data_IF_369268542522
#
_entry.id   IF_369268542522
#
_cell.length_a   1.000
_cell.length_b   1.000
_cell.length_c   1.000
_cell.angle_alpha   90.00
_cell.angle_beta   90.00
_cell.angle_gamma   90.00
#
_symmetry.space_group_name_H-M   'P 1'
#
loop_
_entity.id
_entity.type
_entity.pdbx_description
1 polymer ?
#
# COMPACT_ATOMS: atom_id res chain seq x y z
N UNK A 1 -6.21 30.52 17.97
CA UNK A 1 -5.30 28.86 18.21
C UNK A 1 -5.68 28.03 19.27
N UNK A 2 -5.64 28.70 21.18
CA UNK A 2 -5.93 27.89 22.04
C UNK A 2 -7.02 26.99 22.57
N UNK A 3 -8.21 27.61 21.64
CA UNK A 3 -9.51 26.90 22.29
C UNK A 3 -9.82 25.64 21.02
N UNK A 4 -8.99 25.51 19.92
CA UNK A 4 -9.28 24.23 19.33
C UNK A 4 -8.79 23.30 19.36
N UNK A 5 -7.67 23.20 20.04
CA UNK A 5 -6.90 21.87 21.00
C UNK A 5 -7.07 21.08 22.03
N UNK A 6 -8.18 22.30 22.56
CA UNK A 6 -8.66 21.58 24.06
C UNK A 6 -10.17 20.75 23.63
N UNK A 7 -10.57 20.67 22.19
CA UNK A 7 -11.85 19.85 21.99
C UNK A 7 -11.56 17.93 22.11
N UNK A 8 -9.98 17.71 21.16
CA UNK A 8 -9.87 16.72 20.93
C UNK A 8 -8.97 16.05 22.25
N UNK A 9 -9.05 16.65 23.35
CA UNK A 9 -8.84 15.90 24.78
C UNK A 9 -9.81 15.46 25.50
N UNK A 10 -10.97 15.47 25.11
CA UNK A 10 -12.31 15.26 26.15
C UNK A 10 -12.76 13.62 26.09
N UNK A 11 -12.75 13.02 26.75
CA UNK A 11 -13.34 11.33 26.40
C UNK A 11 -14.58 11.62 25.75
N UNK A 12 -15.64 12.47 26.04
CA UNK A 12 -16.64 12.57 25.68
C UNK A 12 -17.08 12.93 23.93
N UNK A 13 -16.19 13.36 23.80
CA UNK A 13 -16.46 13.70 22.46
C UNK A 13 -15.49 13.18 21.45
N UNK A 14 -14.50 12.01 21.67
CA UNK A 14 -14.29 11.06 20.62
C UNK A 14 -14.98 10.25 20.13
N UNK A 15 -14.33 9.66 18.95
CA UNK A 15 -15.12 8.97 17.75
C UNK A 15 -15.29 7.45 18.48
N UNK A 16 -15.57 6.26 17.91
CA UNK A 16 -15.84 5.37 18.47
C UNK A 16 -14.25 4.26 18.25
N UNK A 17 -13.75 4.91 16.57
CA UNK A 17 -12.23 4.77 16.33
C UNK A 17 -11.29 5.15 17.08
N UNK A 18 -11.42 6.54 17.58
CA UNK A 18 -10.49 7.34 18.56
C UNK A 18 -10.08 6.73 19.55
N UNK A 19 -11.56 6.55 20.45
CA UNK A 19 -11.48 5.43 21.65
C UNK A 19 -10.48 4.46 21.47
N UNK A 20 -11.42 3.50 20.40
CA UNK A 20 -10.88 1.51 20.40
C UNK A 20 -9.03 2.61 19.77
N UNK A 21 -8.46 3.32 19.07
CA UNK A 21 -6.96 3.89 18.98
C UNK A 21 -6.61 3.73 20.20
N UNK A 22 -6.75 4.29 21.22
CA UNK A 22 -6.53 4.76 21.93
C UNK A 22 -6.13 3.40 23.35
N UNK A 23 -7.22 2.51 22.83
CA UNK A 23 -6.98 0.84 23.38
C UNK A 23 -6.14 0.10 23.03
N UNK A 24 -5.89 0.64 21.59
CA UNK A 24 -5.19 -0.34 20.94
C UNK A 24 -3.33 0.21 21.47
N UNK A 25 -3.30 1.47 21.36
CA UNK A 25 -1.84 1.93 21.85
C UNK A 25 -1.40 1.55 23.25
N UNK A 26 -2.60 1.57 24.04
CA UNK A 26 -1.93 1.08 25.48
C UNK A 26 -1.76 -0.53 25.58
N UNK A 27 -2.52 -1.31 24.44
CA UNK A 27 -2.40 -3.06 24.82
C UNK A 27 -1.32 -3.42 23.92
N UNK A 28 -0.87 -2.68 22.99
CA UNK A 28 0.15 -3.09 22.01
C UNK A 28 1.13 -2.19 21.72
N UNK A 29 1.03 -0.81 22.43
CA UNK A 29 2.07 0.26 22.11
C UNK A 29 2.75 0.23 23.48
N UNK A 30 3.48 1.35 23.55
CA UNK A 30 3.29 2.90 23.11
C UNK A 30 3.70 3.13 21.44
N UNK A 31 3.11 3.43 21.19
CA UNK A 31 3.45 4.14 19.71
C UNK A 31 4.39 5.10 19.88
N UNK A 32 5.49 5.03 19.06
CA UNK A 32 6.88 6.08 19.66
C UNK A 32 7.37 5.57 20.61
N UNK A 33 7.31 4.41 21.46
CA UNK A 33 8.33 4.13 22.43
C UNK A 33 9.77 3.84 21.89
N UNK A 34 10.40 4.44 23.44
CA UNK A 34 11.95 4.47 23.51
C UNK A 34 12.31 3.04 24.17
N UNK A 35 13.63 3.24 24.24
CA UNK A 35 14.20 2.53 25.32
C UNK A 35 13.84 2.38 26.85
N UNK A 36 13.54 3.22 27.35
CA UNK A 36 12.97 3.30 28.54
C UNK A 36 11.52 2.86 29.16
N UNK A 37 10.84 3.09 27.82
CA UNK A 37 9.18 2.17 27.15
C UNK A 37 9.08 2.06 25.72
N UNK A 38 9.42 0.95 25.85
CA UNK A 38 9.63 0.54 24.68
C UNK A 38 7.88 -0.10 24.23
N UNK A 39 7.73 -0.09 23.13
CA UNK A 39 6.05 -0.96 22.78
C UNK A 39 5.88 -2.24 23.00
N UNK A 40 5.14 -2.63 23.58
CA UNK A 40 4.47 -3.96 23.97
C UNK A 40 4.43 -4.84 23.29
N UNK A 41 4.31 -4.33 21.91
CA UNK A 41 4.25 -5.71 20.52
C UNK A 41 5.46 -5.33 19.83
N UNK A 42 6.00 -6.52 19.32
CA UNK A 42 7.55 -6.14 18.33
C UNK A 42 6.98 -6.27 17.00
N UNK A 43 6.17 -6.78 16.60
CA UNK A 43 5.50 -7.43 15.25
C UNK A 43 3.98 -7.40 15.08
N UNK A 44 3.48 -6.41 14.38
CA UNK A 44 2.07 -6.44 13.97
C UNK A 44 1.98 -6.87 12.55
N UNK A 45 1.14 -8.35 12.57
CA UNK A 45 0.45 -8.02 10.94
C UNK A 45 -1.03 -7.54 11.26
N UNK A 46 -1.18 -6.69 10.37
CA UNK A 46 -2.37 -6.47 10.36
C UNK A 46 -3.41 -7.12 9.15
N UNK A 47 -4.58 -7.53 9.11
CA UNK A 47 -5.32 -8.54 8.13
C UNK A 47 -6.17 -7.42 7.00
N UNK A 48 -6.24 -7.07 6.32
CA UNK A 48 -7.17 -6.75 5.22
C UNK A 48 -7.99 -7.10 3.90
N UNK A 49 -8.93 -6.69 3.68
CA UNK A 49 -9.77 -7.28 2.83
C UNK A 49 -9.66 -6.35 1.87
N UNK A 50 -9.81 -6.27 0.20
CA UNK A 50 -10.29 -5.14 -0.88
C UNK A 50 -11.34 -5.72 -1.74
N UNK A 51 -12.25 -5.40 -1.90
CA UNK A 51 -13.14 -5.51 -3.31
C UNK A 51 -12.38 -5.24 -4.48
N UNK A 52 -11.18 -4.99 -4.56
CA UNK A 52 -10.23 -4.51 -5.80
C UNK A 52 -9.80 -5.85 -6.55
N UNK A 53 -9.48 -5.99 -7.68
CA UNK A 53 -8.39 -7.49 -8.02
C UNK A 53 -6.89 -7.50 -7.68
N UNK A 54 -6.83 -7.38 -6.44
CA UNK A 54 -5.32 -6.59 -6.19
C UNK A 54 -4.44 -8.25 -5.76
N UNK A 55 -4.94 -9.08 -5.75
CA UNK A 55 -4.47 -10.44 -5.50
C UNK A 55 -4.61 -10.47 -3.98
N UNK A 56 -2.98 -10.84 -3.68
CA UNK A 56 -2.17 -10.89 -2.25
C UNK A 56 -1.55 -10.04 -2.53
N UNK A 57 -1.78 -8.72 -1.81
CA UNK A 57 -0.34 -8.05 -1.56
C UNK A 57 0.04 -7.23 0.02
N UNK A 58 1.15 -7.65 0.11
CA UNK A 58 2.27 -7.36 1.27
C UNK A 58 2.30 -5.72 1.38
N UNK A 59 2.09 -5.33 2.02
CA UNK A 59 1.96 -3.58 2.04
C UNK A 59 3.05 -3.76 4.01
N UNK A 60 4.10 -2.95 3.01
CA UNK A 60 5.39 -2.49 3.77
C UNK A 60 5.56 -1.30 3.97
N UNK A 61 6.67 -1.08 5.34
CA UNK A 61 6.99 0.45 4.50
C UNK A 61 8.81 0.19 4.48
N UNK A 62 9.63 1.41 3.75
CA UNK A 62 10.93 1.05 3.41
C UNK A 62 11.49 1.12 4.44
N UNK A 63 13.22 0.74 4.55
CA UNK A 63 13.77 1.05 5.58
C UNK A 63 13.70 -0.22 7.00
N UNK A 64 12.88 -0.64 7.14
CA UNK A 64 12.37 -1.80 8.25
C UNK A 64 13.11 -2.79 7.34
N UNK A 65 14.42 -3.94 7.78
CA UNK A 65 14.91 -5.09 6.92
C UNK A 65 14.13 -6.16 7.37
N UNK A 66 13.87 -6.03 8.85
CA UNK A 66 12.56 -7.37 9.40
C UNK A 66 11.94 -7.28 8.53
N UNK A 67 10.87 -6.30 8.80
CA UNK A 67 9.72 -6.30 8.20
C UNK A 67 9.64 -6.86 6.36
N UNK A 68 10.64 -6.17 5.80
CA UNK A 68 10.82 -5.94 4.32
C UNK A 68 11.47 -7.67 3.77
N UNK A 69 12.42 -8.52 4.47
CA UNK A 69 12.81 -9.73 4.55
C UNK A 69 11.46 -11.02 4.98
N UNK A 70 10.95 -10.43 5.83
CA UNK A 70 9.63 -11.24 6.03
C UNK A 70 8.25 -11.10 4.73
N UNK A 71 8.22 -10.00 4.27
CA UNK A 71 7.68 -9.91 2.97
C UNK A 71 7.89 -10.41 1.93
N UNK A 72 9.48 -10.73 1.31
CA UNK A 72 10.08 -11.10 0.50
C UNK A 72 10.13 -12.68 0.48
N UNK A 73 10.22 -13.29 1.88
CA UNK A 73 10.15 -14.83 2.18
C UNK A 73 8.62 -15.01 2.04
N UNK A 74 7.46 -14.59 2.44
CA UNK A 74 5.98 -14.74 2.12
C UNK A 74 5.93 -14.55 0.86
N UNK A 75 6.41 -13.48 0.44
CA UNK A 75 6.28 -13.48 -1.35
C UNK A 75 6.53 -14.90 -1.61
N UNK A 76 7.76 -15.42 -1.76
CA UNK A 76 8.37 -16.20 -2.37
C UNK A 76 7.75 -17.75 -1.98
N UNK A 77 7.37 -17.86 -0.85
CA UNK A 77 6.49 -19.56 -0.53
C UNK A 77 5.44 -19.31 -0.94
N UNK A 78 4.57 -18.34 -0.88
CA UNK A 78 3.22 -17.98 -1.68
C UNK A 78 3.24 -18.20 -3.29
N UNK A 79 4.14 -18.02 -4.05
CA UNK A 79 4.27 -18.01 -5.18
C UNK A 79 4.52 -19.60 -5.53
N UNK A 80 5.31 -20.02 -4.65
CA UNK A 80 5.99 -21.74 -4.84
C UNK A 80 4.85 -22.77 -4.83
N UNK A 81 3.22 -21.57 -3.97
CA UNK A 81 2.08 -22.44 -3.68
C UNK A 81 1.11 -21.76 -5.13
N UNK A 82 1.84 -21.26 -5.69
CA UNK A 82 1.10 -20.44 -7.07
C UNK A 82 0.13 -19.69 -6.71
N UNK A 83 -0.10 -18.47 -5.54
CA UNK A 83 -0.43 -17.88 -5.22
C UNK A 83 0.00 -16.16 -6.12
N UNK A 84 -1.42 -15.48 -6.20
CA UNK A 84 -0.66 -14.69 -6.76
C UNK A 84 -0.20 -13.52 -5.56
N UNK A 85 1.09 -12.78 -5.80
CA UNK A 85 1.46 -11.84 -4.32
C UNK A 85 2.20 -11.07 -4.88
N UNK A 86 2.43 -9.88 -4.69
CA UNK A 86 3.28 -8.67 -4.48
C UNK A 86 3.43 -8.02 -3.32
N UNK A 87 4.54 -7.06 -3.20
CA UNK A 87 4.96 -6.14 -2.17
C UNK A 87 4.57 -4.66 -2.55
N UNK A 88 4.17 -4.29 -1.91
CA UNK A 88 3.45 -2.45 -2.00
C UNK A 88 4.28 -1.87 -0.61
N UNK A 89 4.88 -1.18 -1.35
CA UNK A 89 6.14 -0.32 -0.29
C UNK A 89 5.90 0.71 -0.40
N UNK A 90 5.50 1.42 1.20
CA UNK A 90 5.03 2.74 1.62
C UNK A 90 6.09 3.25 2.09
N UNK A 91 6.81 4.61 0.74
CA UNK A 91 7.50 5.39 0.78
C UNK A 91 8.06 6.16 1.84
N UNK A 92 7.02 6.03 2.77
CA UNK A 92 6.71 7.05 4.03
C UNK A 92 7.71 6.72 5.20
N UNK A 93 9.05 7.20 5.38
CA UNK A 93 10.52 6.68 6.38
C UNK A 93 9.98 6.44 7.92
N UNK A 94 8.92 7.29 8.48
CA UNK A 94 9.01 7.42 9.74
C UNK A 94 7.36 6.73 10.14
N UNK A 95 7.31 5.93 11.18
CA UNK A 95 6.04 5.69 11.42
C UNK A 95 5.24 6.67 12.14
N UNK A 96 5.92 8.21 12.50
CA UNK A 96 5.29 9.59 12.40
C UNK A 96 4.08 9.84 11.70
N UNK A 97 4.09 9.91 10.38
CA UNK A 97 3.21 10.12 9.35
C UNK A 97 2.38 8.82 8.92
N UNK A 98 1.94 7.70 9.65
CA UNK A 98 1.50 6.62 9.57
C UNK A 98 0.40 6.83 10.49
N UNK A 99 -0.96 6.90 10.29
CA UNK A 99 -2.17 6.91 10.99
C UNK A 99 -2.67 5.44 11.34
N UNK A 100 -2.30 4.36 10.86
CA UNK A 100 -2.63 3.28 10.52
C UNK A 100 -1.96 2.50 11.66
N UNK A 101 -3.28 1.12 12.39
CA UNK A 101 -2.61 0.33 13.43
C UNK A 101 -1.40 -0.20 13.64
N UNK A 102 -0.80 -0.38 12.29
CA UNK A 102 0.57 -1.46 11.88
C UNK A 102 1.55 -0.32 12.70
N UNK A 103 1.59 0.92 12.37
CA UNK A 103 2.39 1.20 12.93
C UNK A 103 2.18 1.83 14.52
N UNK A 104 2.19 1.38 15.19
CA UNK A 104 2.20 1.20 16.47
C UNK A 104 3.26 0.19 17.00
N UNK A 105 3.53 -0.51 16.41
CA UNK A 105 4.84 -1.63 16.62
C UNK A 105 6.08 -1.08 16.21
N UNK A 106 7.20 -1.37 16.24
CA UNK A 106 8.27 -0.89 15.67
C UNK A 106 8.24 -1.90 13.99
N UNK A 107 8.04 -3.22 14.23
CA UNK A 107 8.26 -3.92 12.55
C UNK A 107 6.68 -4.31 12.41
N UNK A 108 6.45 -4.38 10.89
CA UNK A 108 4.48 -4.57 10.55
C UNK A 108 4.94 -4.41 9.26
N UNK A 109 4.08 -5.39 9.01
CA UNK A 109 3.16 -5.01 7.55
C UNK A 109 1.67 -5.38 7.63
N UNK A 110 1.13 -5.22 6.49
CA UNK A 110 -0.48 -5.32 6.27
C UNK A 110 -0.39 -6.46 5.11
N UNK A 111 -1.24 -7.26 5.29
CA UNK A 111 -1.83 -8.43 3.99
C UNK A 111 -3.04 -8.30 3.72
N UNK A 112 -3.17 -7.83 2.63
CA UNK A 112 -4.07 -7.05 1.81
C UNK A 112 -4.78 -8.51 0.64
N UNK A 113 -6.39 -9.16 1.22
CA UNK A 113 -6.61 -9.64 0.16
C UNK A 113 -7.55 -9.45 -0.55
N UNK A 114 -7.74 -9.75 -2.01
CA UNK A 114 -8.92 -9.23 -2.94
C UNK A 114 -8.35 -10.44 -3.92
N UNK A 115 -9.94 -9.94 -4.72
CA UNK A 115 -11.04 -9.09 -4.58
C UNK A 115 -12.01 -9.99 -3.57
N UNK A 116 -12.76 -9.28 -2.45
CA UNK A 116 -13.79 -9.71 -1.49
C UNK A 116 -14.76 -8.92 -1.34
N UNK A 117 -15.90 -8.90 -1.41
CA UNK A 117 -16.77 -8.00 -1.24
C UNK A 117 -17.08 -7.92 0.25
N UNK A 118 -17.04 -6.73 0.79
CA UNK A 118 -17.56 -6.08 1.95
C UNK A 118 -18.92 -7.12 2.74
N UNK A 119 -18.30 -7.78 3.87
CA UNK A 119 -19.24 -8.74 4.53
C UNK A 119 -19.34 -9.99 4.11
N UNK A 120 -18.72 -10.59 3.16
CA UNK A 120 -18.73 -11.83 2.54
C UNK A 120 -17.42 -12.56 2.76
N UNK A 121 -17.49 -13.66 3.48
CA UNK A 121 -16.46 -14.68 3.46
C UNK A 121 -16.04 -15.77 2.23
N UNK A 122 -15.02 -15.55 1.38
CA UNK A 122 -14.75 -16.78 0.83
C UNK A 122 -14.09 -17.67 0.94
N UNK A 123 -14.25 -18.77 0.98
CA UNK A 123 -13.22 -20.08 1.29
C UNK A 123 -11.72 -19.73 0.65
N UNK A 124 -11.55 -19.44 -0.69
CA UNK A 124 -10.72 -19.65 -1.65
C UNK A 124 -9.63 -18.05 -1.01
N UNK A 125 -10.60 -17.32 -0.71
CA UNK A 125 -9.31 -16.06 -0.12
C UNK A 125 -9.16 -16.44 1.46
N UNK A 126 -9.81 -17.18 1.83
CA UNK A 126 -9.47 -17.46 3.53
C UNK A 126 -8.27 -18.64 3.84
N UNK A 127 -8.29 -19.38 2.49
CA UNK A 127 -6.77 -20.33 2.43
C UNK A 127 -5.84 -19.37 1.54
N UNK A 128 -5.89 -18.41 1.07
CA UNK A 128 -4.98 -17.42 0.57
C UNK A 128 -4.26 -16.78 1.70
N UNK A 129 -5.30 -16.36 2.76
CA UNK A 129 -4.86 -15.32 3.94
C UNK A 129 -4.28 -15.84 4.49
N UNK A 130 -4.76 -17.44 5.16
CA UNK A 130 -4.00 -18.48 6.42
C UNK A 130 -3.10 -18.35 5.95
N UNK A 131 -2.66 -18.96 4.06
CA UNK A 131 -0.80 -19.80 3.86
C UNK A 131 -0.09 -18.25 4.48
N UNK A 132 -0.78 -16.76 3.77
CA UNK A 132 0.25 -15.99 3.59
C UNK A 132 0.53 -15.33 5.31
N UNK A 133 -0.18 -15.76 6.16
CA UNK A 133 -0.16 -15.74 7.51
C UNK A 133 0.93 -16.07 8.03
N UNK A 134 0.63 -17.87 7.88
CA UNK A 134 1.28 -18.43 8.04
C UNK A 134 2.64 -19.23 7.78
N UNK A 135 3.10 -18.38 6.36
CA UNK A 135 4.38 -18.07 5.78
C UNK A 135 5.24 -17.08 6.67
N UNK A 136 4.25 -15.86 6.88
CA UNK A 136 4.54 -15.01 7.82
C UNK A 136 5.44 -15.31 9.41
N UNK A 137 4.47 -16.20 9.93
CA UNK A 137 4.72 -16.42 11.45
C UNK A 137 5.63 -17.50 11.28
N UNK A 138 6.28 -18.60 10.55
CA UNK A 138 7.29 -19.34 10.33
C UNK A 138 8.36 -18.39 9.70
N UNK A 139 8.18 -17.56 8.96
CA UNK A 139 9.41 -16.36 8.68
C UNK A 139 9.92 -15.77 9.77
N UNK A 140 9.16 -15.39 10.55
CA UNK A 140 9.58 -14.70 12.57
C UNK A 140 9.85 -15.86 13.46
N UNK A 141 9.15 -16.87 12.92
CA UNK A 141 9.88 -18.24 14.16
C UNK A 141 11.49 -18.35 13.95
N UNK A 142 11.44 -18.40 12.52
CA UNK A 142 12.83 -18.99 11.71
C UNK A 142 14.11 -17.69 12.48
N UNK A 143 13.36 -16.53 11.71
CA UNK A 143 14.92 -15.25 12.21
C UNK A 143 15.18 -15.54 13.99
N UNK A 144 14.53 -16.14 14.62
CA UNK A 144 14.75 -15.77 16.04
C UNK A 144 15.67 -17.12 16.01
N UNK A 145 15.22 -18.08 15.38
CA UNK A 145 16.03 -19.78 15.98
C UNK A 145 17.31 -19.38 14.80
N UNK A 146 17.32 -18.72 13.79
CA UNK A 146 18.37 -19.73 12.64
C UNK A 146 18.48 -18.45 11.96
N UNK A 147 18.56 -16.81 12.24
CA UNK A 147 18.52 -15.78 10.99
C UNK A 147 19.61 -16.02 10.32
N UNK A 148 20.86 -16.78 10.66
CA UNK A 148 21.31 -16.42 9.64
C UNK A 148 21.67 -17.42 8.40
N UNK A 149 21.32 -18.23 8.38
CA UNK A 149 20.70 -19.61 7.45
C UNK A 149 19.22 -19.47 7.06
N UNK A 150 18.34 -18.73 7.46
CA UNK A 150 17.33 -17.79 6.79
C UNK A 150 17.57 -16.62 5.80
N UNK A 151 18.35 -15.92 5.91
CA UNK A 151 19.12 -14.85 5.28
C UNK A 151 19.83 -15.67 4.14
N UNK A 152 20.64 -16.47 4.42
CA UNK A 152 21.42 -17.18 3.16
C UNK A 152 19.94 -17.67 2.45
N UNK A 153 19.18 -18.03 2.64
CA UNK A 153 18.18 -18.48 1.96
C UNK A 153 17.45 -17.46 0.75
N UNK A 154 17.40 -16.55 1.68
CA UNK A 154 16.66 -15.15 1.30
C UNK A 154 17.47 -14.95 0.26
N UNK A 155 19.40 -14.76 0.29
CA UNK A 155 20.12 -14.34 -0.90
C UNK A 155 20.01 -15.45 -2.05
N UNK A 156 19.55 -17.06 -1.74
CA UNK A 156 19.53 -17.57 -2.60
C UNK A 156 18.38 -17.69 -3.56
N UNK A 157 16.91 -17.25 -3.32
CA UNK A 157 15.91 -16.76 -3.66
C UNK A 157 16.13 -15.66 -4.43
N UNK A 158 16.50 -14.69 -3.96
CA UNK A 158 17.16 -13.26 -4.68
C UNK A 158 18.37 -13.15 -4.81
N UNK A 159 18.92 -13.66 -5.56
CA UNK A 159 20.89 -13.64 -5.98
C UNK A 159 21.31 -12.22 -6.62
N UNK A 160 20.09 -11.17 -7.00
CA UNK A 160 20.87 -10.19 -6.79
C UNK A 160 20.41 -9.29 -6.04
N UNK A 161 20.21 -9.91 -4.76
CA UNK A 161 19.76 -8.59 -3.22
C UNK A 161 18.37 -7.78 -3.84
N UNK A 162 18.11 -7.98 -5.10
CA UNK A 162 16.98 -6.47 -5.00
C UNK A 162 15.69 -7.78 -5.43
N UNK A 163 14.59 -6.94 -4.62
CA UNK A 163 13.23 -7.31 -4.93
C UNK A 163 12.02 -7.34 -5.31
N UNK A 164 11.19 -7.25 -6.19
CA UNK A 164 10.78 -6.75 -7.06
C UNK A 164 9.37 -6.43 -6.32
N UNK A 165 8.97 -5.13 -6.22
CA UNK A 165 8.08 -4.71 -5.45
C UNK A 165 7.14 -3.44 -6.34
N UNK A 166 6.20 -2.95 -5.90
CA UNK A 166 5.34 -1.80 -6.37
C UNK A 166 5.07 -0.66 -5.61
N UNK A 167 5.47 0.44 -5.50
CA UNK A 167 4.79 1.60 -4.74
C UNK A 167 3.92 2.81 -5.38
N UNK A 168 3.38 3.79 -4.45
CA UNK A 168 2.55 4.30 -4.70
C UNK A 168 3.47 5.56 -5.55
N UNK A 169 2.60 5.83 -6.95
CA UNK A 169 3.35 7.21 -7.83
C UNK A 169 3.41 8.49 -6.60
N UNK A 170 4.71 9.50 -6.57
CA UNK A 170 4.43 10.47 -5.84
C UNK A 170 2.83 11.31 -6.13
N UNK A 171 2.53 11.99 -5.15
CA UNK A 171 1.20 12.93 -5.17
C UNK A 171 1.84 14.09 -6.19
N UNK A 172 0.91 14.40 -7.03
CA UNK A 172 0.85 15.91 -7.68
C UNK A 172 0.35 16.94 -7.30
N UNK A 173 -0.57 16.81 -6.14
CA UNK A 173 -1.14 17.82 -5.90
C UNK A 173 -0.80 18.15 -4.94
N UNK A 174 -1.32 19.42 -3.98
CA UNK A 174 -0.72 19.68 -2.83
C UNK A 174 -1.76 18.70 -1.81
N UNK A 175 -1.26 18.45 0.03
CA UNK A 175 -2.01 18.01 0.75
C UNK A 175 -2.12 16.16 0.12
N UNK A 176 -1.75 15.99 -0.91
CA UNK A 176 -1.97 14.13 -1.35
C UNK A 176 -1.07 13.20 -0.70
N UNK A 177 -0.97 12.08 0.03
CA UNK A 177 0.27 11.56 0.21
C UNK A 177 0.62 10.53 -0.88
N UNK A 178 -0.46 10.60 -2.01
CA UNK A 178 0.57 9.75 -3.14
C UNK A 178 -0.61 9.83 -4.36
N UNK A 179 -0.56 9.77 -5.59
CA UNK A 179 -0.70 10.08 -6.92
C UNK A 179 -2.24 8.59 -6.83
N UNK A 180 -3.61 9.74 -7.38
CA UNK A 180 -4.64 8.98 -7.51
C UNK A 180 -5.46 9.60 -8.85
N UNK A 181 -6.50 8.99 -9.39
CA UNK A 181 -7.19 9.27 -10.26
C UNK A 181 -8.73 9.47 -8.99
N UNK A 182 -9.70 10.36 -9.62
CA UNK A 182 -10.62 10.42 -8.56
C UNK A 182 -11.78 10.27 -9.46
N UNK A 183 -12.85 9.76 -8.59
CA UNK A 183 -14.11 9.58 -9.50
C UNK A 183 -14.93 10.71 -9.70
N UNK A 184 -15.24 10.36 -10.87
CA UNK A 184 -16.43 11.71 -11.91
C UNK A 184 -17.62 11.42 -10.73
N UNK A 185 -17.81 11.71 -9.71
CA UNK A 185 -18.54 12.17 -8.91
C UNK A 185 -19.72 13.37 -9.06
N UNK A 186 -21.04 12.35 -8.32
CA UNK A 186 -22.24 13.61 -8.51
C UNK A 186 -22.01 14.89 -8.11
N UNK A 187 -22.35 15.87 -9.08
CA UNK A 187 -22.65 17.19 -8.71
C UNK A 187 -22.82 17.87 -7.44
N UNK A 188 -24.43 16.95 -6.70
CA UNK A 188 -24.73 17.33 -5.90
C UNK A 188 -24.60 16.02 -4.73
N UNK A 189 -23.87 15.34 -5.07
CA UNK A 189 -23.18 13.92 -3.91
C UNK A 189 -22.03 13.51 -4.35
N UNK A 190 -20.55 14.13 -3.80
CA UNK A 190 -19.49 14.06 -3.66
C UNK A 190 -18.87 12.93 -3.42
N UNK A 191 -20.11 11.70 -2.26
CA UNK A 191 -19.58 10.42 -2.06
C UNK A 191 -20.89 9.58 -3.25
N UNK A 192 -21.48 10.13 -4.18
CA UNK A 192 -21.88 8.89 -5.05
C UNK A 192 -21.39 9.37 -6.70
N UNK A 193 -20.07 8.03 -6.98
CA UNK A 193 -19.41 7.89 -8.02
C UNK A 193 -20.58 7.87 -9.69
N UNK A 194 -20.92 9.25 -10.55
CA UNK A 194 -21.63 8.91 -11.58
C UNK A 194 -21.20 8.36 -12.38
N UNK A 195 -20.02 7.82 -12.70
CA UNK A 195 -19.57 7.39 -13.97
C UNK A 195 -18.58 5.53 -13.03
N UNK A 196 -18.64 5.20 -13.70
CA UNK A 196 -18.21 3.23 -13.67
C UNK A 196 -16.80 3.78 -14.52
N UNK A 197 -15.99 2.65 -13.23
CA UNK A 197 -15.16 2.16 -13.99
C UNK A 197 -14.90 1.08 -15.45
N UNK A 198 -14.39 1.98 -16.53
CA UNK A 198 -14.25 1.53 -17.55
C UNK A 198 -14.03 0.03 -17.42
N UNK A 199 -15.37 -1.09 -18.36
CA UNK A 199 -14.61 -2.50 -18.49
C UNK A 199 -13.44 -3.32 -18.13
N UNK A 200 -12.43 -2.38 -19.04
CA UNK A 200 -11.33 -2.85 -19.90
C UNK A 200 -10.31 -2.27 -18.70
N UNK A 201 -10.47 -1.38 -17.57
CA UNK A 201 -9.64 -1.19 -16.43
C UNK A 201 -10.28 -1.91 -15.26
N UNK A 202 -11.59 -1.94 -15.06
CA UNK A 202 -11.83 -3.05 -14.03
C UNK A 202 -10.92 -4.36 -13.66
N UNK A 203 -10.95 -4.60 -12.52
CA UNK A 203 -10.42 -5.87 -12.50
C UNK A 203 -8.62 -5.95 -12.81
N UNK A 204 -8.23 -4.96 -13.43
CA UNK A 204 -7.13 -4.43 -13.79
C UNK A 204 -5.96 -4.18 -13.07
N UNK A 205 -5.96 -4.18 -11.73
CA UNK A 205 -4.86 -4.04 -11.01
C UNK A 205 -3.21 -4.34 -11.35
N UNK A 206 -2.44 -3.48 -11.24
CA UNK A 206 -1.25 -3.48 -11.78
C UNK A 206 -0.85 -4.16 -13.03
N UNK A 207 -1.95 -3.69 -13.98
CA UNK A 207 -1.79 -4.03 -15.45
C UNK A 207 -1.67 -1.62 -16.58
N UNK A 208 -0.62 -2.17 -17.35
CA UNK A 208 -0.89 -0.60 -17.77
C UNK A 208 -2.17 -0.13 -18.53
N UNK A 209 -2.33 1.59 -17.64
CA UNK A 209 -3.04 1.89 -18.86
C UNK A 209 -2.30 3.14 -19.28
N UNK A 210 -2.24 3.76 -20.55
CA UNK A 210 -1.86 4.50 -21.76
C UNK A 210 -2.94 6.05 -21.58
N UNK A 211 -2.15 7.01 -22.06
CA UNK A 211 -3.64 7.95 -22.59
C UNK A 211 -4.08 7.70 -23.75
N UNK A 212 -5.38 8.09 -23.44
CA UNK A 212 -6.37 7.89 -24.36
C UNK A 212 -6.92 6.28 -24.16
N UNK A 213 -6.50 5.52 -23.39
CA UNK A 213 -7.49 4.36 -23.30
C UNK A 213 -8.43 4.44 -22.49
N UNK A 214 -9.71 3.88 -22.15
CA UNK A 214 -10.77 4.28 -21.60
C UNK A 214 -11.03 3.90 -20.08
N UNK A 215 -11.08 5.03 -19.39
CA UNK A 215 -10.82 4.99 -18.19
C UNK A 215 -12.39 5.34 -17.04
N UNK A 216 -13.24 6.17 -17.68
CA UNK A 216 -14.59 5.54 -16.80
C UNK A 216 -15.47 5.54 -17.94
N UNK A 217 -16.71 5.19 -17.95
CA UNK A 217 -17.98 4.76 -18.87
C UNK A 217 -19.12 5.40 -18.10
N UNK A 218 -20.16 6.25 -18.72
CA UNK A 218 -21.82 6.25 -18.27
C UNK A 218 -22.65 5.35 -18.62
N UNK A 219 -24.17 6.00 -18.37
CA UNK A 219 -24.99 5.08 -18.43
C UNK A 219 -25.16 5.07 -20.19
N UNK A 220 -25.34 6.47 -20.66
CA UNK A 220 -25.59 6.13 -22.06
C UNK A 220 -24.45 5.92 -23.01
N UNK A 221 -23.00 5.13 -22.15
CA UNK A 221 -22.24 4.66 -23.28
C UNK A 221 -20.82 5.98 -23.42
N UNK A 222 -21.06 6.58 -22.87
CA UNK A 222 -20.24 8.01 -23.18
C UNK A 222 -18.85 7.39 -22.08
N UNK A 223 -17.41 7.77 -22.85
CA UNK A 223 -16.51 7.27 -22.19
C UNK A 223 -15.74 8.46 -21.90
N UNK A 224 -14.80 8.63 -20.94
CA UNK A 224 -13.75 9.41 -20.22
C UNK A 224 -12.15 8.47 -20.57
N UNK A 225 -11.63 8.71 -21.33
CA UNK A 225 -10.49 8.44 -21.54
C UNK A 225 -9.49 8.64 -20.40
N UNK A 226 -7.96 8.00 -20.17
CA UNK A 226 -7.27 8.78 -19.05
C UNK A 226 -6.61 9.59 -19.76
N UNK A 227 -6.28 10.90 -19.20
CA UNK A 227 -6.24 11.76 -19.69
C UNK A 227 -3.86 11.44 -19.77
N UNK A 228 -3.73 10.79 -19.25
CA UNK A 228 -2.36 11.00 -18.97
C UNK A 228 -1.49 12.09 -18.15
N UNK A 229 -2.62 12.40 -17.00
CA UNK A 229 -2.17 13.35 -15.83
C UNK A 229 -1.03 12.64 -15.17
N UNK A 230 -0.86 11.55 -14.55
CA UNK A 230 0.49 11.07 -14.19
C UNK A 230 1.36 10.16 -14.59
N UNK A 231 1.37 10.21 -16.06
CA UNK A 231 2.39 9.66 -17.46
C UNK A 231 1.85 8.67 -18.04
N UNK A 232 2.00 8.34 -18.77
CA UNK A 232 1.73 7.27 -19.96
C UNK A 232 2.37 6.01 -20.52
N UNK A 233 2.88 4.87 -19.94
CA UNK A 233 2.09 3.86 -19.57
C UNK A 233 1.93 4.56 -17.51
N UNK A 234 0.98 4.13 -17.34
CA UNK A 234 1.00 4.08 -15.75
C UNK A 234 0.44 2.50 -15.09
N UNK A 235 1.11 2.40 -14.24
CA UNK A 235 -0.35 0.83 -13.15
C UNK A 235 -1.44 1.70 -12.28
N UNK A 236 -2.45 1.13 -12.14
CA UNK A 236 -3.24 1.23 -11.44
C UNK A 236 -3.78 0.17 -10.32
N UNK A 237 -4.15 0.88 -8.61
CA UNK A 237 -4.07 -0.72 -7.73
C UNK A 237 -5.50 0.49 -6.95
N UNK A 238 -6.34 -0.58 -6.21
CA UNK A 238 -7.36 -0.59 -5.70
C UNK A 238 -8.30 -0.14 -6.43
N UNK A 239 -8.51 -0.53 -7.61
CA UNK A 239 -9.46 -0.25 -8.63
C UNK A 239 -10.81 -0.66 -8.65
N UNK A 240 -11.30 -0.01 -8.09
CA UNK A 240 -13.19 0.19 -7.53
C UNK A 240 -13.12 -0.38 -6.28
N UNK A 241 -12.60 -0.01 -5.32
CA UNK A 241 -12.06 -0.35 -3.87
C UNK A 241 -13.27 0.05 -3.55
N UNK A 242 -14.08 -0.37 -2.73
CA UNK A 242 -15.74 -0.04 -2.72
C UNK A 242 -15.65 1.11 -0.52
N UNK A 243 -14.39 0.73 -0.07
CA UNK A 243 -14.41 1.79 1.39
C UNK A 243 -13.90 3.25 0.73
N UNK A 244 -13.43 3.13 -1.13
CA UNK A 244 -12.83 4.26 -1.46
C UNK A 244 -13.61 5.61 -2.20
N UNK A 245 -14.88 4.82 -1.96
CA UNK A 245 -15.97 6.13 -2.58
C UNK A 245 -16.13 7.16 -1.94
N UNK A 246 -16.27 7.32 -0.54
CA UNK A 246 -16.55 8.32 0.04
C UNK A 246 -15.07 9.40 0.09
N UNK A 247 -15.18 10.96 -0.32
CA UNK A 247 -14.84 11.62 -0.21
C UNK A 247 -13.75 11.84 1.23
N UNK A 248 -14.25 11.32 2.03
CA UNK A 248 -13.32 11.61 3.23
C UNK A 248 -12.54 10.65 3.88
N UNK A 249 -12.41 9.52 2.27
CA UNK A 249 -11.68 8.59 2.58
C UNK A 249 -10.48 8.81 2.33
N UNK A 250 -10.04 9.98 1.12
CA UNK A 250 -9.03 10.75 0.77
C UNK A 250 -8.59 9.76 -0.09
N UNK A 251 -8.93 8.88 -0.56
CA UNK A 251 -8.43 7.40 -1.53
C UNK A 251 -9.39 7.73 -3.03
N UNK A 252 -8.38 7.38 -4.04
CA UNK A 252 -8.85 7.19 -4.98
C UNK A 252 -8.18 5.84 -6.14
N UNK A 253 -8.31 5.66 -7.12
CA UNK A 253 -7.83 4.51 -7.92
C UNK A 253 -5.99 5.17 -7.97
N UNK A 254 -5.94 4.43 -7.28
CA UNK A 254 -4.10 4.74 -6.75
C UNK A 254 -2.94 4.42 -8.30
N UNK A 255 -2.20 5.30 -8.08
CA UNK A 255 -1.83 5.30 -9.54
C UNK A 255 0.12 4.61 -8.90
N UNK A 256 0.35 3.09 -9.15
CA UNK A 256 1.77 2.35 -8.93
C UNK A 256 2.66 2.68 -9.75
N UNK A 257 3.89 2.13 -9.50
CA UNK A 257 5.05 2.10 -9.99
C UNK A 257 5.37 0.84 -9.53
N UNK A 258 6.19 0.24 -10.51
CA UNK A 258 6.96 -1.03 -10.27
C UNK A 258 8.65 -0.40 -9.67
N UNK A 259 8.89 -0.99 -8.69
CA UNK A 259 10.25 -0.56 -8.19
C UNK A 259 10.80 -1.59 -7.61
N UNK A 260 12.06 -1.03 -6.95
CA UNK A 260 12.67 -3.04 -6.26
C UNK A 260 13.27 -2.16 -5.36
N UNK A 261 13.39 -3.29 -4.09
CA UNK A 261 14.13 -2.82 -2.82
C UNK A 261 15.29 -3.91 -2.61
N UNK A 262 16.08 -3.11 -1.83
CA UNK A 262 17.26 -3.72 -1.59
C UNK A 262 17.15 -4.91 -0.56
N UNK A 263 17.31 -5.86 -0.51
CA UNK A 263 17.10 -7.42 0.65
C UNK A 263 17.77 -6.97 2.24
N UNK A 264 18.85 -6.73 2.10
CA UNK A 264 19.53 -5.97 3.29
C UNK A 264 19.50 -5.17 3.96
N UNK A 265 19.16 -4.08 3.10
CA UNK A 265 18.98 -2.74 4.30
C UNK A 265 17.01 -2.19 3.73
N UNK A 266 16.34 -2.92 3.16
CA UNK A 266 14.71 -2.76 2.91
C UNK A 266 14.36 -1.13 2.64
N UNK A 267 14.99 -0.87 1.99
CA UNK A 267 15.11 0.16 1.33
C UNK A 267 14.94 0.21 -0.15
N UNK A 268 13.99 1.39 -0.77
CA UNK A 268 14.39 1.29 -2.15
C UNK A 268 15.27 1.45 -3.09
N UNK A 269 15.45 1.02 -4.11
CA UNK A 269 16.34 1.23 -4.91
C UNK A 269 16.58 2.25 -5.43
N UNK A 270 18.08 3.94 -5.62
CA UNK A 270 17.55 4.88 -6.38
C UNK A 270 17.74 4.26 -7.74
N UNK A 271 16.63 4.74 -8.51
CA UNK A 271 16.70 4.57 -10.17
C UNK A 271 17.78 5.82 -10.28
N UNK A 272 18.65 5.81 -10.96
CA UNK A 272 19.21 6.44 -11.84
C UNK A 272 18.65 7.48 -13.24
N UNK A 273 17.82 8.77 -12.63
CA UNK A 273 16.98 9.75 -13.28
C UNK A 273 17.78 9.46 -14.53
N UNK A 274 16.86 9.71 -15.82
CA UNK A 274 18.13 9.86 -16.90
C UNK A 274 18.37 11.42 -17.37
N UNK A 275 19.82 11.34 -17.14
CA UNK A 275 20.54 12.71 -17.61
C UNK A 275 19.72 13.17 -18.82
N UNK A 276 18.89 14.24 -18.81
CA UNK A 276 18.15 15.15 -19.78
C UNK A 276 19.58 16.20 -20.04
N UNK A 277 20.42 15.66 -21.13
CA UNK A 277 21.08 16.70 -22.23
C UNK A 277 20.74 17.76 -22.94
N UNK A 278 20.50 18.86 -21.45
CA UNK A 278 20.02 20.03 -22.21
C UNK A 278 21.08 20.38 -23.58
N UNK A 279 20.85 20.02 -24.67
CA UNK A 279 21.12 20.67 -25.92
C UNK A 279 21.36 22.05 -26.25
N UNK A 280 22.61 22.22 -25.84
CA UNK A 280 23.01 23.44 -26.08
C UNK A 280 22.86 23.90 -27.39
N UNK A 281 21.62 24.86 -27.06
CA UNK A 281 21.44 25.66 -28.91
C UNK A 281 22.58 27.18 -28.90
N UNK A 282 23.49 26.53 -30.08
CA UNK A 282 24.55 27.17 -30.47
C UNK A 282 23.89 28.61 -30.88
N UNK A 283 24.17 29.96 -30.67
CA UNK A 283 23.68 31.07 -31.00
C UNK A 283 24.02 31.05 -32.54
N UNK A 284 22.94 31.29 -33.22
CA UNK A 284 23.40 32.06 -34.93
C UNK A 284 24.02 33.37 -34.65
N UNK A 285 24.83 33.76 -35.52
CA UNK A 285 25.25 34.76 -36.19
C UNK A 285 24.53 35.20 -37.35
#
# INVERSE_FOLDING_TARGET
MAAATAAYTDPAFLSVEQKRAKELDQLLGPKFGNEDQPPATDFIVDLHTTTSNMHTALIVGQGDPLTTQAAAYVMHKCQEKNFKVCIMMHTHKTGEVRPNLSSIAPHAFTIEVGPVPQGVLRHDKVEEMQETLNSALEFLQRNQQEPEKLLNELKIFYPSGKIPCYRSAPAIREGEMSAKLVWPSDPDNENFPQWLVHKDVQDQDFQEIKKGDPLFVNLDGDVIPYDGSHGSPVLLMFINEGGYYYASSGTGISVALKDEFDLITGNLIPKELPTLQCSSTTPLE
#
